data_IF_372482605041
#
_entry.id   IF_372482605041
#
_cell.length_a   1.000
_cell.length_b   1.000
_cell.length_c   1.000
_cell.angle_alpha   90.00
_cell.angle_beta   90.00
_cell.angle_gamma   90.00
#
_symmetry.space_group_name_H-M   'P 1'
#
loop_
_entity.id
_entity.type
_entity.pdbx_description
1 polymer ?
#
# COMPACT_ATOMS: atom_id res chain seq x y z
N UNK A 1 1.23 -6.07 8.29
CA UNK A 1 2.18 -5.98 7.07
C UNK A 1 1.21 -5.15 6.48
N UNK A 2 1.14 -3.96 5.60
CA UNK A 2 0.48 -3.23 4.80
C UNK A 2 0.50 -3.32 3.67
N UNK A 3 -0.61 -3.58 2.77
CA UNK A 3 -0.03 -3.62 1.31
C UNK A 3 -1.42 -2.51 0.74
N UNK A 4 -0.98 -1.67 -0.18
CA UNK A 4 -1.93 -0.36 0.18
C UNK A 4 -1.61 0.06 -1.37
N UNK A 5 -2.98 0.86 -2.15
CA UNK A 5 -2.70 1.18 -3.58
C UNK A 5 -3.03 2.61 -3.19
N UNK A 6 -2.49 3.46 -3.80
CA UNK A 6 -3.14 4.74 -4.35
C UNK A 6 -4.77 4.94 -5.14
N UNK A 7 -5.53 5.54 -5.36
CA UNK A 7 -6.62 5.39 -6.22
C UNK A 7 -6.10 6.30 -7.63
N UNK A 8 -6.28 5.62 -8.55
CA UNK A 8 -6.28 6.25 -9.70
C UNK A 8 -7.66 7.32 -10.36
N UNK A 9 -7.02 8.84 -10.84
CA UNK A 9 -7.62 9.16 -11.18
C UNK A 9 -8.41 10.52 -10.49
N UNK A 10 -7.81 10.22 -8.83
CA UNK A 10 -8.62 11.32 -8.16
C UNK A 10 -7.06 12.46 -7.89
N UNK A 11 -7.71 13.92 -8.57
CA UNK A 11 -6.91 14.88 -8.67
C UNK A 11 -6.95 15.76 -7.64
N UNK A 12 -7.44 15.13 -6.55
CA UNK A 12 -6.70 15.67 -5.07
C UNK A 12 -5.64 14.79 -4.49
N UNK A 13 -4.44 15.87 -4.52
CA UNK A 13 -3.21 15.33 -3.79
C UNK A 13 -3.87 14.86 -2.20
N UNK A 14 -4.71 15.42 -1.24
CA UNK A 14 -5.02 14.96 -0.23
C UNK A 14 -5.78 13.39 0.14
N UNK A 15 -6.42 13.04 -1.22
CA UNK A 15 -7.23 12.10 -0.90
C UNK A 15 -6.32 10.68 -0.79
N UNK A 16 -5.36 10.72 -1.78
CA UNK A 16 -4.23 9.10 -1.72
C UNK A 16 -3.44 9.24 -0.71
N UNK A 17 -3.28 10.43 0.53
CA UNK A 17 -2.46 10.59 1.70
C UNK A 17 -3.35 10.07 2.48
N UNK A 18 -4.88 10.11 2.45
CA UNK A 18 -5.37 10.28 3.81
C UNK A 18 -5.36 8.14 3.78
N UNK A 19 -5.35 7.50 2.19
CA UNK A 19 -5.70 5.89 2.37
C UNK A 19 -4.54 5.84 2.78
N UNK A 20 -3.32 6.06 2.40
CA UNK A 20 -1.95 5.35 2.99
C UNK A 20 -1.59 5.85 3.94
N UNK A 21 -2.03 7.50 4.87
CA UNK A 21 -1.76 7.50 6.48
C UNK A 21 -2.54 6.41 6.99
N UNK A 22 -3.96 6.43 6.94
CA UNK A 22 -4.67 5.79 7.91
C UNK A 22 -4.23 4.20 7.92
N UNK A 23 -3.92 3.78 6.72
CA UNK A 23 -3.87 2.18 6.67
C UNK A 23 -2.29 2.28 7.49
N UNK A 24 -1.20 2.86 7.88
CA UNK A 24 -0.22 2.74 7.79
C UNK A 24 0.12 3.65 9.56
N UNK A 25 -0.90 4.33 9.83
CA UNK A 25 -1.39 4.78 11.33
C UNK A 25 -1.86 3.55 11.76
N UNK A 26 -3.05 2.84 11.30
CA UNK A 26 -3.52 1.68 11.86
C UNK A 26 -2.88 0.76 12.08
N UNK A 27 -1.67 0.28 11.52
CA UNK A 27 -0.54 -0.42 11.76
C UNK A 27 0.28 -0.26 12.62
N UNK A 28 0.42 0.89 12.41
CA UNK A 28 1.56 1.21 13.83
C UNK A 28 0.83 1.13 15.06
N UNK A 29 -0.54 1.64 15.03
CA UNK A 29 -1.13 1.51 16.21
C UNK A 29 -1.65 0.44 16.91
N UNK A 30 -1.93 -0.46 15.94
CA UNK A 30 -1.99 -1.57 16.62
C UNK A 30 -0.95 -2.72 17.22
N UNK A 31 0.46 -2.44 16.15
CA UNK A 31 1.31 -2.79 16.56
C UNK A 31 2.18 -2.09 18.40
N UNK A 32 1.59 -1.22 18.66
CA UNK A 32 1.76 -0.33 19.46
C UNK A 32 0.94 -0.92 20.51
N UNK A 33 -0.82 -1.05 20.81
CA UNK A 33 -1.04 -1.80 21.62
C UNK A 33 -0.99 -3.55 21.60
N UNK A 34 -0.45 -4.12 21.04
CA UNK A 34 0.89 -5.14 21.31
C UNK A 34 1.96 -4.92 22.24
N UNK A 35 1.95 -3.97 22.38
CA UNK A 35 3.74 -3.97 23.56
C UNK A 35 4.38 -3.17 22.62
N UNK A 36 4.42 -2.76 21.66
CA UNK A 36 5.56 -2.70 20.56
C UNK A 36 6.34 -1.16 20.80
N UNK A 37 6.86 -0.92 20.70
CA UNK A 37 7.59 0.04 20.82
C UNK A 37 7.57 1.17 19.18
N UNK A 38 7.44 2.11 19.50
CA UNK A 38 7.25 3.14 18.50
C UNK A 38 8.60 3.70 17.74
N UNK A 39 9.49 3.81 19.09
CA UNK A 39 10.77 4.30 18.37
C UNK A 39 11.99 3.53 17.77
N UNK A 40 11.88 1.93 18.16
CA UNK A 40 12.12 0.79 17.75
C UNK A 40 11.78 0.27 16.51
N UNK A 41 10.53 0.73 15.73
CA UNK A 41 10.37 0.91 14.33
C UNK A 41 10.98 0.79 13.11
N UNK A 42 11.15 -0.39 12.39
CA UNK A 42 11.73 -0.32 10.93
C UNK A 42 11.23 -0.62 9.80
N UNK A 43 11.33 -0.49 8.59
CA UNK A 43 9.99 -0.45 8.05
C UNK A 43 11.16 -1.30 6.50
N UNK A 44 10.33 -2.06 6.05
CA UNK A 44 10.81 -2.50 4.96
C UNK A 44 10.14 -2.10 3.55
N UNK A 45 10.44 -2.14 2.42
CA UNK A 45 9.12 -1.52 1.49
C UNK A 45 9.83 -2.26 0.47
N UNK A 46 8.54 -2.86 -0.39
CA UNK A 46 8.74 -3.47 -1.67
C UNK A 46 7.18 -2.98 -2.51
N UNK A 47 7.65 -2.96 -3.59
CA UNK A 47 6.69 -2.71 -4.73
C UNK A 47 6.71 -1.47 -5.76
N UNK A 48 6.00 -0.92 -5.91
CA UNK A 48 5.68 0.32 -6.94
C UNK A 48 6.21 0.25 -8.41
N UNK A 49 6.15 -1.46 -8.89
CA UNK A 49 6.67 -2.08 -10.11
C UNK A 49 5.36 -1.69 -11.37
N UNK A 50 5.67 -1.45 -12.38
CA UNK A 50 4.88 -0.97 -13.42
C UNK A 50 4.54 -2.75 -13.84
N UNK A 51 3.86 -3.07 -13.22
CA UNK A 51 2.77 -4.67 -13.29
C UNK A 51 2.14 -4.56 -15.07
N UNK A 52 1.01 -3.74 -15.29
CA UNK A 52 0.33 -3.70 -16.20
C UNK A 52 0.87 -2.85 -17.54
N UNK A 53 0.85 -3.51 -18.38
CA UNK A 53 1.11 -2.93 -19.71
C UNK A 53 -0.07 -2.25 -20.05
N UNK A 54 -0.54 -1.25 -19.65
CA UNK A 54 -2.01 -0.34 -20.10
C UNK A 54 -1.56 0.95 -21.31
N UNK A 55 -2.40 0.64 -22.12
CA UNK A 55 -1.98 1.22 -23.40
C UNK A 55 -2.44 2.79 -23.55
N UNK A 56 -2.44 3.45 -22.17
CA UNK A 56 -2.23 4.44 -21.55
C UNK A 56 -1.32 4.41 -20.41
N UNK A 57 -0.71 4.87 -20.38
CA UNK A 57 0.38 4.97 -19.07
C UNK A 57 0.04 5.86 -18.52
N UNK A 58 -1.25 5.81 -17.76
CA UNK A 58 -1.52 7.23 -16.44
C UNK A 58 -0.24 7.64 -15.84
N UNK A 59 1.17 8.15 -16.07
CA UNK A 59 1.98 8.73 -15.56
C UNK A 59 2.30 8.93 -13.98
N UNK A 60 2.85 7.80 -13.32
CA UNK A 60 2.86 8.14 -11.83
C UNK A 60 2.33 7.92 -10.84
N UNK A 61 1.74 6.64 -10.83
CA UNK A 61 0.66 5.96 -9.65
C UNK A 61 1.90 5.25 -9.09
N UNK A 62 2.80 3.96 -9.59
CA UNK A 62 3.69 3.69 -9.24
C UNK A 62 4.58 4.32 -8.09
N UNK A 63 4.91 5.62 -8.74
CA UNK A 63 6.20 6.90 -8.35
C UNK A 63 6.10 7.40 -7.40
N UNK A 64 4.33 8.10 -7.24
CA UNK A 64 3.64 8.41 -6.01
C UNK A 64 3.44 7.74 -4.94
N UNK A 65 2.93 6.30 -5.34
CA UNK A 65 3.16 5.29 -4.01
C UNK A 65 4.43 5.08 -3.37
N UNK A 66 5.58 5.18 -4.06
CA UNK A 66 6.77 4.91 -3.64
C UNK A 66 7.07 6.34 -2.52
N UNK A 67 7.04 7.95 -3.53
CA UNK A 67 7.36 8.67 -2.52
C UNK A 67 6.33 8.43 -1.49
N UNK A 68 5.10 8.68 -1.53
CA UNK A 68 4.28 8.51 -0.65
C UNK A 68 4.90 7.71 0.62
N UNK A 69 5.06 6.77 0.49
CA UNK A 69 5.64 5.68 1.52
C UNK A 69 6.95 5.96 1.84
N UNK A 70 7.65 7.17 1.18
CA UNK A 70 9.29 7.56 1.76
C UNK A 70 9.00 8.56 2.71
N UNK A 71 7.98 9.27 2.18
CA UNK A 71 7.96 10.28 2.55
C UNK A 71 7.45 10.13 4.00
N UNK A 72 5.99 9.48 4.30
CA UNK A 72 5.51 9.04 5.51
C UNK A 72 6.42 8.12 6.32
N UNK A 73 7.00 7.58 5.85
CA UNK A 73 8.38 6.99 6.98
C UNK A 73 9.38 7.71 7.55
N UNK A 74 9.91 8.93 6.46
CA UNK A 74 10.36 10.10 6.95
C UNK A 74 10.19 11.06 7.93
N UNK A 75 8.81 11.15 7.89
CA UNK A 75 8.10 12.26 8.67
C UNK A 75 7.97 11.30 10.12
N UNK A 76 7.45 10.31 10.32
CA UNK A 76 7.64 8.93 11.33
C UNK A 76 8.66 8.74 11.96
N UNK A 77 9.77 8.89 11.24
CA UNK A 77 11.09 8.72 11.52
C UNK A 77 11.69 6.97 12.22
N UNK A 78 10.75 6.36 11.19
CA UNK A 78 11.08 5.12 10.62
C UNK A 78 12.23 4.71 9.71
N UNK A 79 13.36 4.27 10.37
CA UNK A 79 13.99 3.79 9.60
C UNK A 79 14.00 2.38 8.57
N UNK A 80 14.11 3.06 7.39
CA UNK A 80 13.83 1.80 5.67
C UNK A 80 15.21 0.70 6.14
N UNK A 81 15.44 0.20 6.86
CA UNK A 81 16.24 -1.35 6.21
C UNK A 81 16.37 -2.04 5.22
N UNK A 82 15.48 -2.26 4.47
CA UNK A 82 15.59 -3.06 3.21
C UNK A 82 14.55 -2.12 2.25
N UNK A 83 14.68 -2.41 0.91
CA UNK A 83 13.99 -2.14 0.15
C UNK A 83 14.27 -2.68 -1.23
N UNK A 84 13.22 -2.89 -2.19
CA UNK A 84 13.15 -3.45 -3.43
C UNK A 84 11.97 -2.90 -4.24
N UNK A 85 11.98 -1.60 -4.51
CA UNK A 85 10.96 -0.74 -5.23
C UNK A 85 11.24 -0.49 -6.65
N UNK A 86 10.00 -0.41 -7.78
CA UNK A 86 10.30 0.24 -8.93
C UNK A 86 10.51 -1.49 -9.48
N UNK A 87 10.44 -1.47 -11.00
CA UNK A 87 10.82 -2.87 -11.87
C UNK A 87 9.18 -3.10 -12.62
N UNK A 88 9.44 -3.97 -13.35
CA UNK A 88 8.43 -4.21 -14.32
C UNK A 88 7.51 -5.81 -13.95
N UNK A 89 8.20 -6.21 -13.00
CA UNK A 89 7.30 -7.54 -12.32
C UNK A 89 6.72 -7.38 -11.19
N UNK A 90 5.70 -8.29 -10.66
CA UNK A 90 5.07 -8.21 -9.50
C UNK A 90 5.78 -9.37 -8.92
N UNK A 91 5.67 -8.53 -7.93
CA UNK A 91 6.38 -8.75 -6.33
C UNK A 91 5.37 -9.87 -5.18
N UNK A 92 5.92 -11.16 -5.61
CA UNK A 92 5.19 -11.93 -3.90
C UNK A 92 6.51 -11.84 -3.15
N UNK A 93 5.50 -11.34 -1.54
CA UNK A 93 6.50 -10.97 -0.48
C UNK A 93 6.04 -11.63 0.82
N UNK A 94 6.47 -12.44 0.97
CA UNK A 94 6.35 -13.07 2.36
C UNK A 94 7.18 -12.66 3.79
N UNK A 95 6.22 -12.02 4.82
CA UNK A 95 7.03 -12.02 5.91
C UNK A 95 6.87 -12.49 7.14
N UNK A 96 8.29 -13.11 8.13
CA UNK A 96 8.50 -13.17 9.03
C UNK A 96 7.77 -12.49 10.35
N UNK A 97 7.28 -12.63 10.91
CA UNK A 97 6.72 -11.24 11.95
C UNK A 97 8.05 -11.33 13.27
N UNK A 98 7.82 -12.62 13.66
CA UNK A 98 9.01 -13.17 14.54
C UNK A 98 10.59 -13.06 14.80
N UNK A 99 10.96 -12.93 13.22
CA UNK A 99 12.40 -12.64 12.88
C UNK A 99 12.48 -11.57 12.16
N UNK A 100 11.82 -10.55 11.23
CA UNK A 100 11.24 -9.51 10.30
C UNK A 100 12.22 -9.98 9.64
N UNK A 101 12.10 -11.02 8.95
CA UNK A 101 12.83 -11.62 7.56
C UNK A 101 11.63 -11.80 6.47
N UNK A 102 12.28 -10.81 5.19
CA UNK A 102 11.14 -10.90 3.81
C UNK A 102 11.80 -11.70 3.39
N UNK A 103 10.79 -12.27 2.40
CA UNK A 103 11.49 -13.53 1.06
C UNK A 103 10.39 -12.34 -0.03
N UNK A 104 11.27 -12.26 -0.82
CA UNK A 104 10.77 -11.72 -2.36
C UNK A 104 10.62 -12.21 -3.76
N UNK A 105 9.72 -12.37 -3.99
CA UNK A 105 9.82 -13.69 -5.18
C UNK A 105 9.42 -12.93 -6.63
N UNK A 106 10.01 -12.20 -7.47
CA UNK A 106 9.73 -11.99 -9.01
C UNK A 106 8.95 -13.00 -9.39
N UNK A 107 7.70 -12.55 -10.14
CA UNK A 107 6.74 -13.61 -10.30
C UNK A 107 6.62 -13.51 -12.47
N UNK A 108 7.05 -14.31 -12.92
CA UNK A 108 6.48 -14.25 -14.62
C UNK A 108 5.49 -13.73 -14.71
N UNK A 109 5.05 -13.37 -15.76
CA UNK A 109 3.93 -12.69 -16.05
C UNK A 109 2.91 -13.51 -16.73
N UNK A 110 3.57 -14.78 -17.24
CA UNK A 110 2.66 -15.88 -17.38
C UNK A 110 1.36 -16.39 -15.97
N UNK A 111 1.79 -15.85 -14.86
CA UNK A 111 0.86 -16.44 -13.70
C UNK A 111 0.54 -15.20 -13.11
N UNK A 112 1.16 -14.12 -13.88
CA UNK A 112 0.42 -12.74 -13.26
C UNK A 112 -1.08 -12.53 -14.12
N UNK A 113 -1.45 -13.15 -15.17
CA UNK A 113 -2.19 -12.52 -15.70
C UNK A 113 -3.98 -13.45 -14.38
N UNK A 114 -3.75 -14.41 -14.41
CA UNK A 114 -5.10 -14.80 -13.03
C UNK A 114 -4.42 -14.16 -11.88
N UNK A 115 -3.82 -14.12 -11.18
CA UNK A 115 -3.04 -13.07 -10.22
C UNK A 115 -4.04 -11.46 -10.20
N UNK A 116 -3.47 -10.92 -11.63
CA UNK A 116 -4.17 -9.70 -11.94
C UNK A 116 -5.55 -9.33 -11.90
N UNK A 117 -5.97 -10.68 -12.09
CA UNK A 117 -7.63 -10.55 -12.55
C UNK A 117 -8.04 -10.48 -10.86
N UNK A 118 -7.02 -11.25 -9.75
CA UNK A 118 -7.38 -11.23 -8.47
C UNK A 118 -7.23 -9.72 -7.70
N UNK A 119 -6.39 -9.01 -7.88
CA UNK A 119 -6.10 -7.96 -7.76
C UNK A 119 -6.90 -6.43 -8.12
N UNK A 120 -7.37 -6.86 -9.43
CA UNK A 120 -8.44 -5.96 -10.13
C UNK A 120 -9.64 -6.53 -9.31
N UNK A 121 -9.95 -7.37 -9.08
CA UNK A 121 -10.90 -7.90 -8.35
C UNK A 121 -11.19 -7.27 -7.12
N UNK A 122 -10.12 -7.25 -6.10
CA UNK A 122 -9.78 -6.35 -5.07
C UNK A 122 -9.67 -4.60 -5.14
N UNK A 123 -8.97 -4.92 -6.39
CA UNK A 123 -9.13 -2.97 -6.19
C UNK A 123 -11.17 -2.40 -6.58
N UNK A 124 -11.68 -3.49 -7.71
CA UNK A 124 -12.77 -2.91 -7.84
C UNK A 124 -13.59 -2.92 -6.20
N UNK A 125 -13.35 -4.10 -5.15
CA UNK A 125 -14.25 -3.59 -3.70
C UNK A 125 -13.67 -2.84 -3.00
N UNK A 126 -12.72 -2.45 -2.92
CA UNK A 126 -12.02 -1.54 -2.32
C UNK A 126 -12.41 -0.21 -2.23
N UNK A 127 -12.41 0.36 -4.05
CA UNK A 127 -13.41 1.77 -5.00
C UNK A 127 -14.83 1.40 -4.05
N UNK A 128 -15.69 0.33 -4.75
CA UNK A 128 -17.26 0.28 -4.21
C UNK A 128 -16.90 0.50 -2.78
N UNK A 129 -16.29 -0.12 -1.76
CA UNK A 129 -16.12 0.23 0.20
C UNK A 129 -16.05 2.05 -0.02
N UNK A 130 -15.20 2.34 -0.83
CA UNK A 130 -14.92 4.24 -0.82
C UNK A 130 -15.83 4.91 -1.49
N UNK A 131 -16.89 4.38 -2.13
CA UNK A 131 -17.55 5.29 -3.06
C UNK A 131 -19.00 5.51 -2.62
N UNK A 132 -19.24 4.79 -1.31
CA UNK A 132 -20.68 5.00 -0.89
C UNK A 132 -20.16 6.07 0.16
N UNK A 133 -21.41 7.02 -0.19
CA UNK A 133 -21.54 8.44 0.97
C UNK A 133 -21.77 7.65 2.17
N UNK A 134 -21.55 8.27 2.71
CA UNK A 134 -22.10 7.90 4.44
C UNK A 134 -23.59 7.94 4.28
N UNK A 135 -24.30 7.09 4.80
CA UNK A 135 -25.69 6.65 4.92
C UNK A 135 -26.02 7.73 5.94
N UNK A 136 -26.68 8.94 5.72
CA UNK A 136 -27.04 10.08 6.92
C UNK A 136 -28.35 9.20 8.05
N UNK A 137 -28.18 8.62 8.58
CA UNK A 137 -28.93 8.42 9.49
C UNK A 137 -29.17 8.83 11.02
N UNK A 138 -28.58 9.84 11.47
CA UNK A 138 -28.81 10.51 12.79
C UNK A 138 -29.37 11.53 12.87
N UNK A 139 -30.53 11.76 13.01
CA UNK A 139 -31.26 12.94 14.00
C UNK A 139 -30.54 13.30 15.02
N UNK A 140 -30.72 14.30 15.39
CA UNK A 140 -29.64 14.85 17.23
C UNK A 140 -31.01 14.89 17.67
N UNK A 141 -31.05 13.81 19.25
CA UNK A 141 -31.94 14.56 19.96
C UNK A 141 -30.84 14.42 21.61
#
# INVERSE_FOLDING_TARGET
MNHFMLPEGIFDERLPSRFGVHAMEKLINDIMKLGGDRSRLVAKVFGGGHVLRIQHPQLGVPERNILFAKSYLATERISIVAQRLGGTEPLQVLFYTHTGKALVKALKIHRASALAEEETRYRVEVIKQFQQPPESDITLF
#
